data_IF_498112329153
#
_entry.id   IF_498112329153
#
_cell.length_a   1.000
_cell.length_b   1.000
_cell.length_c   1.000
_cell.angle_alpha   90.00
_cell.angle_beta   90.00
_cell.angle_gamma   90.00
#
_symmetry.space_group_name_H-M   'P 1'
#
loop_
_entity.id
_entity.type
_entity.pdbx_description
1 polymer ?
#
# COMPACT_ATOMS: atom_id res chain seq x y z
N UNK A 1 -49.41 59.71 -21.10
CA UNK A 1 -48.16 61.00 -20.94
C UNK A 1 -47.52 59.87 -19.75
N UNK A 2 -45.95 59.26 -20.39
CA UNK A 2 -45.02 58.93 -19.66
C UNK A 2 -45.26 57.87 -18.32
N UNK A 3 -44.68 56.91 -18.78
CA UNK A 3 -43.12 56.30 -18.11
C UNK A 3 -42.90 54.78 -18.38
N UNK A 4 -42.38 54.30 -19.00
CA UNK A 4 -41.11 53.37 -18.99
C UNK A 4 -40.71 52.90 -17.19
N UNK A 5 -40.36 51.28 -17.72
CA UNK A 5 -39.48 50.43 -18.48
C UNK A 5 -39.39 49.42 -17.95
N UNK A 6 -39.01 48.08 -18.79
CA UNK A 6 -38.30 46.86 -18.12
C UNK A 6 -37.52 46.42 -17.31
N UNK A 7 -37.86 45.75 -16.49
CA UNK A 7 -36.72 44.75 -15.49
C UNK A 7 -37.26 43.71 -15.16
N UNK A 8 -36.49 42.56 -16.38
CA UNK A 8 -35.36 41.50 -15.35
C UNK A 8 -36.45 40.67 -14.38
N UNK A 9 -36.56 39.01 -15.36
CA UNK A 9 -35.63 37.94 -14.57
C UNK A 9 -36.14 37.81 -14.09
N UNK A 10 -36.62 36.31 -13.68
CA UNK A 10 -35.98 35.20 -12.83
C UNK A 10 -36.70 35.04 -11.47
N UNK A 11 -38.43 34.14 -11.34
CA UNK A 11 -38.32 33.91 -10.35
C UNK A 11 -39.12 32.87 -11.44
N UNK A 12 -38.38 31.53 -12.00
CA UNK A 12 -38.30 29.98 -12.51
C UNK A 12 -38.33 30.01 -10.83
N UNK A 13 -39.91 28.94 -10.38
CA UNK A 13 -39.80 27.55 -9.11
C UNK A 13 -38.94 27.04 -9.09
N UNK A 14 -37.83 27.30 -8.42
CA UNK A 14 -36.92 25.97 -8.04
C UNK A 14 -37.08 25.48 -7.56
N UNK A 15 -37.82 24.06 -8.49
CA UNK A 15 -38.15 22.83 -7.97
C UNK A 15 -36.60 22.53 -7.00
N UNK A 16 -37.05 22.52 -5.99
CA UNK A 16 -36.17 21.76 -5.02
C UNK A 16 -36.23 20.64 -5.30
N UNK A 17 -35.57 19.31 -6.19
CA UNK A 17 -36.04 18.28 -5.96
C UNK A 17 -35.11 17.71 -4.24
N UNK A 18 -35.62 17.23 -3.59
CA UNK A 18 -35.41 16.81 -2.68
C UNK A 18 -34.76 15.29 -3.07
N UNK A 19 -33.52 15.74 -3.65
CA UNK A 19 -32.78 14.34 -4.91
C UNK A 19 -31.57 14.72 -4.88
N UNK A 20 -30.69 15.86 -4.33
CA UNK A 20 -29.52 15.66 -4.40
C UNK A 20 -29.08 14.43 -3.22
N UNK A 21 -28.84 13.75 -4.59
CA UNK A 21 -27.72 12.54 -4.38
C UNK A 21 -26.67 13.46 -3.84
N UNK A 22 -26.39 13.99 -2.17
CA UNK A 22 -24.70 13.81 -1.93
C UNK A 22 -24.83 12.49 -2.28
N UNK A 23 -24.15 12.67 -3.45
CA UNK A 23 -22.55 11.55 -4.07
C UNK A 23 -21.68 12.14 -2.83
N UNK A 24 -21.94 11.43 -1.33
CA UNK A 24 -21.12 11.25 -0.37
C UNK A 24 -19.58 11.12 -1.06
N UNK A 25 -18.49 12.21 -0.96
CA UNK A 25 -17.57 11.89 -1.64
C UNK A 25 -16.87 10.69 -1.65
N UNK A 26 -16.92 10.36 -3.07
CA UNK A 26 -16.76 8.70 -3.60
C UNK A 26 -15.50 8.79 -3.18
N UNK A 27 -15.13 7.89 -2.04
CA UNK A 27 -14.32 7.11 -1.07
C UNK A 27 -13.70 6.01 -1.79
N UNK A 28 -13.32 6.96 -3.48
CA UNK A 28 -12.47 6.17 -4.41
C UNK A 28 -11.09 6.28 -3.47
N UNK A 29 -10.57 5.38 -3.16
CA UNK A 29 -9.14 4.36 -3.02
C UNK A 29 -8.33 4.72 -4.36
N UNK A 30 -8.16 5.11 -5.02
CA UNK A 30 -7.65 5.12 -6.56
C UNK A 30 -6.25 4.31 -5.89
N UNK A 31 -6.78 3.66 -5.97
CA UNK A 31 -4.92 2.34 -6.24
C UNK A 31 -4.22 2.80 -7.88
N UNK A 32 -3.75 4.08 -7.74
CA UNK A 32 -2.89 4.36 -8.49
C UNK A 32 -1.80 3.46 -9.00
N UNK A 33 -1.30 3.57 -9.70
CA UNK A 33 0.13 2.88 -10.23
C UNK A 33 1.35 3.29 -9.41
N UNK A 34 0.80 4.60 -9.10
CA UNK A 34 2.04 5.86 -7.90
C UNK A 34 1.36 5.33 -6.77
N UNK A 35 1.01 4.79 -6.35
CA UNK A 35 0.95 4.27 -4.82
C UNK A 35 0.89 2.82 -4.59
N UNK A 36 1.20 1.89 -6.03
CA UNK A 36 1.44 0.96 -5.48
C UNK A 36 3.02 0.90 -5.89
N UNK A 37 3.49 1.64 -6.56
CA UNK A 37 5.09 1.81 -6.51
C UNK A 37 5.43 2.59 -5.29
N UNK A 38 4.91 3.75 -4.74
CA UNK A 38 5.74 4.03 -3.40
C UNK A 38 5.53 2.95 -2.54
N UNK A 39 4.46 2.34 -2.44
CA UNK A 39 4.11 1.12 -1.45
C UNK A 39 5.38 -0.08 -1.19
N UNK A 40 4.97 -0.33 -2.90
CA UNK A 40 6.30 -1.41 -3.03
C UNK A 40 7.38 -0.90 -2.77
N UNK A 41 7.81 -0.09 -3.61
CA UNK A 41 9.48 0.61 -3.07
C UNK A 41 9.54 0.90 -1.85
N UNK A 42 8.41 1.15 -0.97
CA UNK A 42 9.11 1.70 0.85
C UNK A 42 9.04 -0.02 1.26
N UNK A 43 8.25 -0.98 0.38
CA UNK A 43 8.48 -2.02 1.42
C UNK A 43 9.71 -2.78 0.94
N UNK A 44 10.13 -3.03 -0.12
CA UNK A 44 11.39 -3.55 -0.72
C UNK A 44 12.63 -2.58 0.37
N UNK A 45 12.03 -1.75 0.38
CA UNK A 45 13.74 -0.58 1.16
C UNK A 45 13.66 -1.09 2.41
N UNK A 46 12.34 -1.45 3.53
CA UNK A 46 12.57 -2.01 4.77
C UNK A 46 12.85 -3.27 4.49
N UNK A 47 12.49 -3.80 3.72
CA UNK A 47 13.22 -5.72 3.79
C UNK A 47 14.61 -5.35 3.34
N UNK A 48 15.19 -4.86 2.64
CA UNK A 48 16.34 -4.48 2.22
C UNK A 48 17.37 -3.69 3.25
N UNK A 49 16.61 -3.36 4.36
CA UNK A 49 16.94 -2.99 5.48
C UNK A 49 17.51 -4.27 6.42
N UNK A 50 16.17 -4.80 6.94
CA UNK A 50 16.17 -5.58 7.72
C UNK A 50 16.97 -6.74 7.28
N UNK A 51 17.47 -7.54 5.66
CA UNK A 51 18.15 -8.23 5.13
C UNK A 51 19.35 -7.88 5.56
N UNK A 52 19.91 -6.79 5.35
CA UNK A 52 21.18 -6.11 5.58
C UNK A 52 21.71 -5.94 7.04
N UNK A 53 20.59 -5.78 7.85
CA UNK A 53 21.12 -6.00 9.36
C UNK A 53 20.67 -7.23 9.88
N UNK A 54 20.42 -8.48 9.38
CA UNK A 54 20.05 -9.55 9.48
C UNK A 54 21.30 -10.56 8.84
N UNK A 55 21.57 -10.11 8.39
CA UNK A 55 22.95 -10.78 7.18
C UNK A 55 24.51 -9.75 7.80
N UNK A 56 24.25 -8.32 7.33
CA UNK A 56 25.53 -7.75 7.47
C UNK A 56 26.04 -7.82 9.06
N UNK A 57 25.15 -7.82 9.97
CA UNK A 57 25.23 -8.76 11.47
C UNK A 57 26.50 -9.94 11.69
N UNK A 58 27.59 -9.40 11.63
CA UNK A 58 28.71 -10.58 11.45
C UNK A 58 29.87 -11.07 9.80
N UNK A 59 28.78 -10.41 8.78
CA UNK A 59 29.57 -10.77 7.76
C UNK A 59 30.64 -9.47 7.30
N UNK A 60 30.52 -8.23 7.72
CA UNK A 60 30.55 -7.03 6.64
C UNK A 60 31.61 -6.21 8.28
N UNK A 61 32.88 -6.17 8.37
CA UNK A 61 33.10 -5.13 9.56
C UNK A 61 32.82 -3.72 8.95
N UNK A 62 32.99 -3.76 7.01
CA UNK A 62 32.70 -2.11 6.98
C UNK A 62 32.01 -1.51 6.38
N UNK A 63 31.24 -0.27 6.72
CA UNK A 63 30.17 0.67 6.05
C UNK A 63 29.71 0.28 4.52
N UNK A 64 30.80 0.28 3.94
CA UNK A 64 30.20 -0.12 2.01
C UNK A 64 29.90 -1.37 2.26
N UNK A 65 30.57 -2.74 3.23
CA UNK A 65 29.79 -3.94 2.94
C UNK A 65 28.17 -3.86 3.38
N UNK A 66 28.22 -3.11 4.47
CA UNK A 66 26.30 -3.07 4.66
C UNK A 66 25.58 -2.09 3.26
N UNK A 67 26.56 -0.80 3.06
CA UNK A 67 25.79 -0.74 1.51
C UNK A 67 25.50 -1.51 0.45
N UNK A 68 26.68 -2.03 0.45
CA UNK A 68 26.76 -3.32 -0.82
C UNK A 68 25.30 -4.25 -0.78
N UNK A 69 25.27 -4.76 0.40
CA UNK A 69 24.20 -5.57 0.94
C UNK A 69 23.10 -5.37 0.52
N UNK A 70 22.54 -4.15 1.21
CA UNK A 70 21.55 -3.20 1.04
C UNK A 70 21.23 -3.01 -0.60
N UNK A 71 22.01 -2.63 -1.06
CA UNK A 71 21.49 -2.28 -2.78
C UNK A 71 21.48 -3.43 -3.06
N UNK A 72 21.91 -4.73 -3.11
CA UNK A 72 21.69 -6.07 -4.01
C UNK A 72 20.65 -6.56 -2.96
N UNK A 73 20.39 -6.73 -1.72
CA UNK A 73 18.79 -6.59 -1.30
C UNK A 73 17.80 -6.10 -1.99
N UNK A 74 18.28 -4.50 -2.12
CA UNK A 74 16.86 -3.51 -2.22
C UNK A 74 16.18 -4.49 -4.06
N UNK A 75 17.45 -4.52 -4.67
CA UNK A 75 17.09 -4.97 -6.14
C UNK A 75 16.67 -6.42 -6.53
N UNK A 76 17.16 -7.37 -5.40
CA UNK A 76 16.46 -8.56 -5.30
C UNK A 76 14.72 -8.36 -4.73
N UNK A 77 14.71 -7.89 -3.64
CA UNK A 77 13.70 -7.65 -3.26
C UNK A 77 12.84 -7.08 -4.46
N UNK A 78 13.06 -5.72 -5.06
CA UNK A 78 12.20 -5.07 -6.32
C UNK A 78 12.11 -6.04 -7.56
N UNK A 79 13.22 -7.04 -8.04
CA UNK A 79 12.86 -7.43 -8.59
C UNK A 79 12.10 -9.06 -8.92
N UNK A 80 12.67 -9.69 -8.04
CA UNK A 80 11.84 -11.00 -7.63
C UNK A 80 11.19 -10.86 -6.75
N UNK A 81 10.59 -9.69 -6.22
CA UNK A 81 9.47 -9.84 -5.26
C UNK A 81 7.93 -9.29 -5.64
N UNK A 82 8.62 -8.47 -7.28
CA UNK A 82 7.03 -8.11 -8.52
C UNK A 82 6.39 -9.22 -8.75
N UNK A 83 6.57 -10.03 -9.25
CA UNK A 83 5.77 -11.11 -9.83
C UNK A 83 4.57 -11.57 -8.48
N UNK A 84 5.75 -11.93 -7.60
CA UNK A 84 4.52 -12.41 -6.54
C UNK A 84 4.06 -11.17 -5.42
N UNK A 85 4.21 -9.93 -5.43
CA UNK A 85 3.69 -8.57 -4.68
C UNK A 85 2.96 -8.39 -5.50
N UNK A 86 2.83 -8.14 -7.16
CA UNK A 86 1.44 -7.61 -7.93
C UNK A 86 0.45 -8.44 -7.78
N UNK A 87 0.57 -9.57 -8.01
CA UNK A 87 -0.87 -10.62 -7.70
C UNK A 87 -1.85 -9.89 -6.10
N UNK A 88 -0.97 -10.70 -4.98
CA UNK A 88 -0.89 -10.67 -3.95
C UNK A 88 -1.73 -9.42 -3.33
N UNK A 89 -0.81 -8.02 -3.86
CA UNK A 89 -1.32 -6.50 -3.84
C UNK A 89 -2.56 -6.28 -4.40
N UNK A 90 -2.84 -6.67 -5.61
CA UNK A 90 -3.83 -6.72 -6.51
C UNK A 90 -5.38 -7.11 -5.64
N UNK A 91 -5.06 -8.88 -5.70
CA UNK A 91 -5.86 -9.51 -4.99
C UNK A 91 -6.42 -9.05 -3.41
N UNK A 92 -5.22 -8.21 -2.72
CA UNK A 92 -5.87 -8.24 -1.36
C UNK A 92 -6.82 -6.56 -1.61
N UNK A 93 -6.19 -5.75 -2.40
CA UNK A 93 -6.77 -3.91 -3.11
C UNK A 93 -8.28 -4.79 -3.63
N UNK A 94 -8.61 -5.39 -3.66
CA UNK A 94 -10.01 -5.98 -4.24
C UNK A 94 -10.69 -6.76 -3.37
N UNK A 95 -10.02 -7.60 -2.37
CA UNK A 95 -10.77 -7.91 -1.21
C UNK A 95 -11.67 -7.41 -0.05
N UNK A 96 -10.53 -6.10 0.39
CA UNK A 96 -10.33 -4.64 1.32
C UNK A 96 -11.24 -4.09 0.70
N UNK A 97 -11.18 -4.07 -0.85
CA UNK A 97 -12.45 -2.84 -1.28
C UNK A 97 -13.65 -2.40 -0.90
N UNK A 98 -14.41 -3.76 0.48
CA UNK A 98 -15.53 -3.40 1.48
C UNK A 98 -14.99 -2.84 2.56
N UNK A 99 -14.21 -3.29 2.92
CA UNK A 99 -13.64 -2.56 4.50
C UNK A 99 -13.21 -0.88 4.44
N UNK A 100 -14.13 -0.62 4.97
CA UNK A 100 -13.56 0.96 5.84
C UNK A 100 -12.62 1.25 7.06
N UNK A 101 -12.30 0.17 7.79
CA UNK A 101 -11.62 0.22 8.35
C UNK A 101 -9.86 -0.25 7.79
N UNK A 102 -8.75 0.85 7.57
CA UNK A 102 -7.58 1.04 7.28
C UNK A 102 -6.56 0.00 8.09
N UNK A 103 -6.81 0.03 9.88
CA UNK A 103 -6.29 -1.17 10.35
C UNK A 103 -6.56 -2.45 9.63
N UNK A 104 -7.41 -2.92 9.52
CA UNK A 104 -7.96 -4.21 8.28
C UNK A 104 -6.65 -3.98 6.89
N UNK A 105 -6.45 -3.34 6.61
CA UNK A 105 -5.48 -3.29 5.34
C UNK A 105 -4.29 -3.35 5.88
N UNK A 106 -3.77 -2.61 6.80
CA UNK A 106 -2.10 -2.90 7.20
C UNK A 106 -2.36 -4.15 8.04
N UNK A 107 -2.95 -4.65 8.71
CA UNK A 107 -3.18 -6.42 9.01
C UNK A 107 -2.83 -7.42 8.28
N UNK A 108 -3.71 -6.81 7.06
CA UNK A 108 -4.30 -8.05 5.59
C UNK A 108 -2.72 -8.04 5.03
N UNK A 109 -2.01 -6.47 4.87
CA UNK A 109 -0.99 -6.48 3.97
C UNK A 109 0.54 -7.25 5.14
N UNK A 110 -0.03 -7.64 6.54
CA UNK A 110 1.52 -8.31 7.06
C UNK A 110 1.05 -9.89 6.95
N UNK A 111 -0.23 -10.09 7.17
CA UNK A 111 -0.68 -11.33 7.69
C UNK A 111 -0.80 -12.20 6.23
N UNK A 112 -1.24 -11.72 4.88
CA UNK A 112 -1.20 -12.45 3.84
C UNK A 112 0.53 -12.66 3.36
N UNK A 113 0.97 -11.98 3.21
CA UNK A 113 2.53 -11.86 2.71
C UNK A 113 3.65 -12.61 3.77
N UNK A 114 3.18 -12.51 4.81
CA UNK A 114 3.97 -13.05 6.28
C UNK A 114 3.42 -14.66 5.59
N UNK A 115 2.50 -14.90 6.22
CA UNK A 115 2.04 -16.53 5.98
C UNK A 115 2.77 -17.18 4.27
N UNK A 116 2.34 -16.42 3.41
CA UNK A 116 2.05 -17.03 2.42
C UNK A 116 4.01 -17.10 2.29
N UNK A 117 4.53 -16.33 2.44
CA UNK A 117 6.43 -16.59 2.88
C UNK A 117 6.63 -17.49 3.92
N UNK A 118 6.03 -17.73 4.79
CA UNK A 118 6.34 -18.72 5.83
C UNK A 118 6.13 -20.08 5.08
N UNK A 119 5.05 -20.08 4.88
CA UNK A 119 4.71 -21.56 4.49
C UNK A 119 5.37 -21.71 3.13
N UNK A 120 5.80 -21.09 2.04
CA UNK A 120 6.36 -21.52 0.91
C UNK A 120 7.96 -21.84 1.61
N UNK A 121 8.27 -21.27 2.54
CA UNK A 121 9.77 -21.44 2.55
C UNK A 121 10.02 -22.34 3.56
N UNK A 122 8.84 -22.12 4.24
CA UNK A 122 9.06 -23.94 5.85
C UNK A 122 8.61 -25.13 4.89
N UNK A 123 8.37 -25.19 3.86
CA UNK A 123 8.01 -25.83 3.30
C UNK A 123 9.01 -26.77 2.47
N UNK A 124 9.80 -25.68 1.61
CA UNK A 124 11.28 -26.00 1.24
C UNK A 124 12.51 -26.48 1.58
N UNK A 125 12.44 -25.55 2.43
CA UNK A 125 13.57 -26.33 3.84
C UNK A 125 13.15 -26.92 5.06
N UNK A 126 12.08 -27.37 4.79
CA UNK A 126 11.12 -28.38 6.16
C UNK A 126 12.18 -28.10 7.41
N UNK A 127 11.92 -26.32 7.68
CA UNK A 127 12.31 -25.82 8.89
C UNK A 127 11.17 -24.98 9.32
N UNK A 128 10.90 -24.53 10.66
CA UNK A 128 9.55 -23.69 11.05
C UNK A 128 10.29 -22.26 11.39
N UNK A 129 11.14 -22.47 11.87
CA UNK A 129 11.67 -21.04 12.79
C UNK A 129 12.28 -19.97 12.05
N UNK A 130 13.16 -20.07 11.19
CA UNK A 130 14.24 -19.53 10.54
C UNK A 130 13.15 -18.79 9.45
N UNK A 131 11.62 -19.71 9.11
CA UNK A 131 11.29 -19.27 7.69
C UNK A 131 10.23 -18.34 8.29
N UNK A 132 9.97 -18.28 10.05
CA UNK A 132 9.16 -17.44 10.39
C UNK A 132 9.65 -16.30 10.62
N UNK A 133 10.96 -16.64 11.04
CA UNK A 133 11.21 -15.02 10.89
C UNK A 133 11.85 -14.17 9.49
N UNK A 134 11.85 -15.22 8.55
CA UNK A 134 11.79 -14.39 6.93
C UNK A 134 10.29 -13.87 6.81
N UNK A 135 9.15 -14.69 7.15
CA UNK A 135 7.70 -14.37 6.66
C UNK A 135 7.58 -12.99 7.75
N UNK A 136 8.36 -13.06 8.64
CA UNK A 136 7.75 -11.89 10.04
C UNK A 136 8.25 -10.24 9.09
N UNK A 137 9.41 -10.77 8.55
CA UNK A 137 9.93 -9.33 8.16
C UNK A 137 9.66 -8.89 6.54
N UNK A 138 8.99 -9.88 5.96
CA UNK A 138 8.75 -9.79 4.96
C UNK A 138 6.87 -9.10 5.47
N UNK A 139 6.40 -9.36 5.99
CA UNK A 139 4.89 -8.77 6.52
C UNK A 139 5.16 -7.40 7.38
N UNK A 140 6.35 -7.28 8.08
CA UNK A 140 6.57 -5.63 8.62
C UNK A 140 6.61 -5.25 7.20
N UNK A 141 7.46 -5.64 6.43
CA UNK A 141 7.79 -4.65 5.42
C UNK A 141 6.98 -3.90 4.37
N UNK A 142 5.62 -5.49 4.25
CA UNK A 142 4.74 -4.98 3.43
C UNK A 142 3.24 -3.92 4.27
N UNK A 143 3.44 -4.49 5.74
CA UNK A 143 2.59 -3.68 6.44
C UNK A 143 3.00 -1.85 6.45
N UNK A 144 4.71 -1.84 6.11
CA UNK A 144 5.18 -0.41 6.20
C UNK A 144 4.53 0.46 4.70
N UNK A 145 4.75 -0.64 3.81
CA UNK A 145 4.74 0.26 2.48
C UNK A 145 3.01 0.39 2.02
N UNK A 146 1.80 -0.42 2.95
CA UNK A 146 0.87 0.09 3.18
C UNK A 146 0.42 1.25 3.82
N UNK A 147 1.04 1.30 5.24
CA UNK A 147 1.49 2.50 5.86
C UNK A 147 1.78 4.18 5.22
N UNK A 148 2.87 3.55 4.45
CA UNK A 148 3.54 4.57 3.54
C UNK A 148 2.55 5.25 3.04
N UNK A 149 1.80 4.58 1.69
CA UNK A 149 0.41 5.08 1.42
C UNK A 149 -0.58 5.92 1.46
N UNK A 150 -0.33 5.11 2.90
CA UNK A 150 -1.72 5.80 3.79
C UNK A 150 -1.33 7.65 3.74
N UNK A 151 -0.43 8.32 3.76
CA UNK A 151 -0.85 9.63 3.57
C UNK A 151 -0.47 10.30 2.38
N UNK A 152 -0.14 9.43 1.02
CA UNK A 152 -0.34 9.84 -0.15
C UNK A 152 -2.50 9.46 -0.65
N UNK A 153 -2.85 9.36 0.47
CA UNK A 153 -4.73 9.51 0.18
C UNK A 153 -5.26 10.38 0.83
N UNK A 154 -5.18 11.47 0.41
CA UNK A 154 -5.90 13.19 0.99
C UNK A 154 -7.31 12.50 0.87
N UNK A 155 -8.22 12.66 1.81
CA UNK A 155 -9.54 13.13 1.72
C UNK A 155 -9.91 14.39 1.48
N UNK A 156 -10.44 14.34 0.29
CA UNK A 156 -11.12 15.48 0.05
C UNK A 156 -12.33 15.63 -0.83
#
# INVERSE_FOLDING_TARGET
MMEQTDDGGLLRPALRLPGRRLAAPGNRVRFGPTAFAVGYGVAALVLAAIATAAVGWGTSPDFWGYAWIAVIAAFYAAGLGLPTAVPVGIALGLALRPVASQWLHVLAFFAVPALLTWLAVALAVRSVFVPLLMGLAVGVSAALGRAAVWRLVTVG
#
